data_IF_709526440913
#
_entry.id   IF_709526440913
#
_cell.length_a   1.000
_cell.length_b   1.000
_cell.length_c   1.000
_cell.angle_alpha   90.00
_cell.angle_beta   90.00
_cell.angle_gamma   90.00
#
_symmetry.space_group_name_H-M   'P 1'
#
loop_
_entity.id
_entity.type
_entity.pdbx_description
1 polymer ?
#
# COMPACT_ATOMS: atom_id res chain seq x y z
N UNK A 1 -1.26 4.20 -4.42
CA UNK A 1 -1.31 3.34 -5.02
C UNK A 1 -2.94 2.24 -4.01
N UNK A 2 -3.33 1.01 -4.85
CA UNK A 2 -4.81 0.57 -4.26
C UNK A 2 -4.65 -0.92 -3.91
N UNK A 3 -4.63 -1.26 -3.05
CA UNK A 3 -4.68 -2.76 -2.56
C UNK A 3 -5.45 -3.48 -2.03
N UNK A 4 -6.19 -4.89 -2.39
CA UNK A 4 -7.18 -5.04 -1.80
C UNK A 4 -6.41 -6.62 -0.98
N UNK A 5 -6.59 -7.06 0.00
CA UNK A 5 -7.00 -8.23 1.18
C UNK A 5 -7.95 -9.62 -0.33
N UNK A 6 -7.94 -10.48 0.47
CA UNK A 6 -8.42 -12.26 -0.13
C UNK A 6 -9.01 -12.48 0.93
N UNK A 7 -10.02 -12.96 0.77
CA UNK A 7 -10.46 -14.33 1.67
C UNK A 7 -10.22 -15.59 1.27
N UNK A 8 -9.53 -15.75 0.53
CA UNK A 8 -9.48 -17.42 -0.27
C UNK A 8 -8.14 -17.30 0.47
N UNK A 9 -8.26 -18.84 1.40
CA UNK A 9 -7.36 -19.36 2.32
C UNK A 9 -6.16 -19.79 1.45
N UNK A 10 -6.64 -20.07 0.46
CA UNK A 10 -4.88 -20.54 -0.39
C UNK A 10 -4.15 -19.23 -1.07
N UNK A 11 -4.73 -17.94 -1.09
CA UNK A 11 -4.28 -16.68 -1.41
C UNK A 11 -4.34 -16.79 -2.82
N UNK A 12 -5.13 -17.22 -3.30
CA UNK A 12 -5.49 -17.55 -5.46
C UNK A 12 -6.65 -16.54 -5.57
N UNK A 13 -6.59 -16.09 -6.77
CA UNK A 13 -7.84 -15.08 -7.14
C UNK A 13 -7.60 -15.77 -8.64
N UNK A 14 -8.57 -16.17 -9.11
CA UNK A 14 -8.72 -17.09 -10.84
C UNK A 14 -7.33 -17.87 -11.49
N UNK A 15 -7.06 -18.66 -10.52
CA UNK A 15 -5.68 -19.59 -10.52
C UNK A 15 -4.67 -18.60 -9.96
N UNK A 16 -4.48 -17.31 -10.26
CA UNK A 16 -3.59 -16.68 -9.78
C UNK A 16 -3.00 -16.56 -8.69
N UNK A 17 -1.42 -16.86 -7.93
CA UNK A 17 -1.27 -17.30 -6.43
C UNK A 17 -1.22 -15.61 -6.42
N UNK A 18 -1.24 -15.00 -4.94
CA UNK A 18 -1.31 -13.57 -4.53
C UNK A 18 -0.74 -13.76 -3.01
N UNK A 19 0.51 -13.06 -3.07
CA UNK A 19 1.29 -13.04 -1.61
C UNK A 19 0.26 -12.27 -0.20
N UNK A 20 -0.04 -11.82 0.80
CA UNK A 20 -0.65 -11.21 1.71
C UNK A 20 0.47 -9.97 1.76
N UNK A 21 0.10 -8.70 1.41
CA UNK A 21 0.99 -7.32 1.27
C UNK A 21 1.15 -7.26 3.16
N UNK A 22 1.60 -6.79 3.99
CA UNK A 22 2.00 -6.04 5.06
C UNK A 22 2.10 -4.54 4.75
N UNK A 23 0.92 -3.91 4.77
CA UNK A 23 0.48 -2.57 4.84
C UNK A 23 1.40 -1.84 5.62
N UNK A 24 2.04 -2.54 7.10
CA UNK A 24 2.73 -1.76 8.10
C UNK A 24 4.37 -1.49 6.99
N UNK A 25 4.50 -2.62 6.55
CA UNK A 25 5.91 -3.15 6.08
C UNK A 25 6.05 -1.77 4.45
N UNK A 26 4.52 -2.57 4.20
CA UNK A 26 4.94 -1.41 3.02
C UNK A 26 4.76 0.07 3.15
N UNK A 27 3.94 0.57 3.96
CA UNK A 27 4.14 1.91 4.28
C UNK A 27 5.25 2.37 5.13
N UNK A 28 6.12 1.87 5.69
CA UNK A 28 7.71 1.80 5.94
C UNK A 28 8.72 1.89 5.03
N UNK A 29 8.09 1.24 3.81
CA UNK A 29 9.44 0.92 2.81
C UNK A 29 9.20 2.87 1.91
N UNK A 30 8.19 2.68 1.83
CA UNK A 30 7.81 4.51 0.85
C UNK A 30 8.88 5.33 1.54
N UNK A 31 8.26 5.40 2.96
CA UNK A 31 9.28 6.58 3.91
C UNK A 31 11.11 6.11 4.17
N UNK A 32 11.19 4.69 3.82
CA UNK A 32 12.69 4.59 3.86
C UNK A 32 12.98 5.00 2.20
N UNK A 33 12.77 5.01 1.12
CA UNK A 33 12.99 5.69 -0.06
C UNK A 33 12.05 6.93 -0.21
N UNK A 34 12.27 8.28 0.75
CA UNK A 34 12.15 9.28 0.18
C UNK A 34 10.83 9.92 -0.49
N UNK A 35 9.87 8.51 0.21
CA UNK A 35 8.63 8.90 -0.24
C UNK A 35 7.53 8.97 1.08
N UNK A 36 6.78 10.17 1.20
CA UNK A 36 6.05 9.96 2.75
C UNK A 36 4.11 9.68 1.89
N UNK A 37 4.16 8.23 2.79
CA UNK A 37 2.39 8.17 2.96
C UNK A 37 1.71 9.08 3.42
N UNK A 38 1.20 9.87 3.07
CA UNK A 38 0.41 11.83 3.12
C UNK A 38 -1.13 10.78 3.67
N UNK A 39 -1.60 10.14 2.98
CA UNK A 39 -2.76 9.46 3.41
C UNK A 39 -3.21 8.02 3.40
N UNK A 40 -3.74 7.42 4.58
CA UNK A 40 -4.02 5.80 4.63
C UNK A 40 -5.28 5.63 4.96
N UNK A 41 -6.13 5.45 3.55
CA UNK A 41 -7.81 5.16 3.84
C UNK A 41 -7.97 3.35 3.96
N UNK A 42 -8.96 3.17 5.00
CA UNK A 42 -8.87 1.38 4.79
C UNK A 42 -10.96 1.82 4.43
N UNK A 43 -11.11 0.84 3.55
CA UNK A 43 -12.26 0.63 2.86
C UNK A 43 -13.17 -0.66 2.77
N UNK A 44 -13.99 -0.73 3.41
CA UNK A 44 -15.02 -2.11 3.15
C UNK A 44 -15.37 -2.18 2.14
N UNK A 45 -15.45 -3.31 1.67
CA UNK A 45 -16.15 -3.35 -0.07
C UNK A 45 -17.74 -4.55 0.46
N UNK A 46 -18.65 -3.78 0.64
CA UNK A 46 -19.87 -4.27 0.89
C UNK A 46 -20.34 -5.63 0.36
N UNK A 47 -19.87 -6.00 -0.85
CA UNK A 47 -20.45 -6.77 -1.90
C UNK A 47 -19.88 -8.31 -1.23
N UNK A 48 -18.15 -8.08 -1.34
CA UNK A 48 -17.36 -8.71 -1.45
C UNK A 48 -16.68 -9.35 0.05
N UNK A 49 -17.44 -8.55 1.33
CA UNK A 49 -16.84 -7.89 2.17
C UNK A 49 -15.33 -8.14 2.70
N UNK A 50 -14.35 -7.66 1.70
CA UNK A 50 -13.01 -7.11 0.89
C UNK A 50 -13.01 -5.89 1.63
N UNK A 51 -11.62 -5.93 2.44
CA UNK A 51 -10.68 -4.50 3.23
C UNK A 51 -9.95 -4.63 1.63
N UNK A 52 -10.08 -2.99 1.43
CA UNK A 52 -9.25 -1.79 0.72
C UNK A 52 -8.54 -1.25 1.28
N UNK A 53 -6.94 -1.30 0.99
CA UNK A 53 -6.11 0.18 1.73
C UNK A 53 -5.92 0.97 0.11
N UNK A 54 -6.31 1.96 0.89
CA UNK A 54 -5.85 3.33 -0.45
C UNK A 54 -4.39 3.95 -0.15
N UNK A 55 -3.54 3.70 -0.50
CA UNK A 55 -2.46 4.75 -0.07
C UNK A 55 -2.28 6.38 -0.87
N UNK A 56 -2.34 6.87 -0.10
CA UNK A 56 -1.51 8.40 -0.99
C UNK A 56 -0.08 8.47 -0.65
N UNK A 57 1.13 8.48 -2.06
CA UNK A 57 2.21 8.70 -1.79
C UNK A 57 2.59 9.72 -2.49
N UNK A 58 3.49 10.74 -2.06
CA UNK A 58 4.02 11.91 -2.47
C UNK A 58 5.63 11.84 -2.40
N UNK A 59 6.50 11.59 -3.08
CA UNK A 59 7.62 11.96 -3.31
C UNK A 59 7.98 13.17 -2.66
N UNK A 60 9.37 13.08 -1.87
CA UNK A 60 9.96 14.14 -0.95
C UNK A 60 10.78 14.65 -2.09
N UNK A 61 10.37 16.08 -2.58
CA UNK A 61 11.26 16.95 -3.22
C UNK A 61 12.48 16.58 -2.55
N UNK A 62 13.57 16.45 -2.80
CA UNK A 62 14.67 16.85 -2.33
C UNK A 62 15.17 18.58 -2.66
N UNK A 63 15.15 18.77 -1.70
CA UNK A 63 15.94 20.23 -1.90
C UNK A 63 17.30 19.75 -2.26
N UNK A 64 17.70 19.90 -3.20
CA UNK A 64 19.16 19.64 -3.49
C UNK A 64 19.66 20.90 -2.17
N UNK A 65 20.73 19.52 -1.41
CA UNK A 65 21.55 20.40 -0.71
C UNK A 65 22.83 20.64 -1.51
N UNK A 66 22.42 21.73 -2.08
CA UNK A 66 23.65 22.68 -2.47
C UNK A 66 24.42 23.33 -1.22
N UNK A 67 25.10 22.22 -0.78
CA UNK A 67 26.49 22.54 0.07
C UNK A 67 26.98 23.71 -0.76
N UNK A 68 27.08 24.70 -0.05
CA UNK A 68 27.88 26.15 0.00
C UNK A 68 29.14 25.65 0.51
#
# INVERSE_FOLDING_TARGET
>A
ITLRGTHQSDKRENGKLYEEIDIAALCQFFEQHHANVVEHEIDLEPKRQLTWHNLVIKKIKSNHLEIA
#
